data_IF_652969074600
#
_entry.id   IF_652969074600
#
_cell.length_a   1.000
_cell.length_b   1.000
_cell.length_c   1.000
_cell.angle_alpha   90.00
_cell.angle_beta   90.00
_cell.angle_gamma   90.00
#
_symmetry.space_group_name_H-M   'P 1'
#
loop_
_entity.id
_entity.type
_entity.pdbx_description
1 polymer ?
#
# COMPACT_ATOMS: atom_id res chain seq x y z
N UNK A 1 -4.99 -0.26 6.60
CA UNK A 1 -4.32 0.89 6.06
C UNK A 1 -5.23 2.20 5.54
N UNK A 2 -4.49 3.51 4.76
CA UNK A 2 -5.26 4.66 5.42
C UNK A 2 -6.12 4.74 4.08
N UNK A 3 -6.27 4.12 2.84
CA UNK A 3 -7.62 3.61 2.45
C UNK A 3 -9.42 3.14 2.97
N UNK A 4 -8.45 2.14 3.99
CA UNK A 4 -9.59 1.60 4.75
C UNK A 4 -9.73 2.07 5.93
N UNK A 5 -9.01 3.08 6.39
CA UNK A 5 -9.66 4.07 7.02
C UNK A 5 -10.41 5.01 6.85
N UNK A 6 -10.16 5.86 5.21
CA UNK A 6 -10.97 6.43 4.87
C UNK A 6 -12.57 5.73 4.40
N UNK A 7 -12.39 4.96 4.11
CA UNK A 7 -13.77 3.96 4.08
C UNK A 7 -14.24 4.09 4.96
N UNK A 8 -13.91 3.43 5.97
CA UNK A 8 -14.46 3.24 7.16
C UNK A 8 -15.26 4.81 8.10
N UNK A 9 -14.58 5.95 7.70
CA UNK A 9 -15.41 7.11 7.92
C UNK A 9 -16.18 7.74 6.83
N UNK A 10 -15.74 6.94 5.40
CA UNK A 10 -16.98 7.07 4.20
C UNK A 10 -18.19 6.47 4.36
N UNK A 11 -18.00 5.35 5.73
CA UNK A 11 -19.36 4.05 5.58
C UNK A 11 -20.14 3.80 6.93
N UNK A 12 -19.53 4.73 7.63
CA UNK A 12 -19.58 4.68 9.30
C UNK A 12 -19.95 6.23 9.63
N UNK A 13 -19.56 7.06 8.89
CA UNK A 13 -19.36 8.39 9.45
C UNK A 13 -18.64 8.97 10.27
N UNK A 14 -18.35 10.16 10.28
CA UNK A 14 -17.29 10.54 11.19
C UNK A 14 -17.15 10.42 11.95
N UNK A 15 -18.84 10.55 13.33
CA UNK A 15 -19.34 10.66 14.57
C UNK A 15 -19.06 9.22 14.77
N UNK A 16 -19.01 8.11 14.20
CA UNK A 16 -18.68 6.74 14.81
C UNK A 16 -16.76 6.38 14.51
N UNK A 17 -16.32 6.80 13.85
CA UNK A 17 -14.74 7.09 14.04
C UNK A 17 -13.80 7.82 13.49
N UNK A 18 -12.50 7.94 14.34
CA UNK A 18 -12.06 9.16 14.32
C UNK A 18 -10.19 8.81 13.54
N UNK A 19 -9.80 9.34 12.19
CA UNK A 19 -8.47 9.10 11.38
C UNK A 19 -7.63 9.64 12.33
N UNK A 20 -6.97 9.00 13.13
CA UNK A 20 -5.68 9.96 13.83
C UNK A 20 -4.21 9.86 13.15
N UNK A 21 -3.92 10.98 12.75
CA UNK A 21 -2.52 11.03 11.29
C UNK A 21 -0.99 10.58 12.55
N UNK A 22 -0.60 10.22 12.64
CA UNK A 22 0.37 10.29 13.00
C UNK A 22 1.48 11.20 12.75
N UNK A 23 2.64 11.80 13.53
CA UNK A 23 3.68 12.55 12.69
C UNK A 23 4.83 11.91 11.74
N UNK A 24 4.94 10.77 11.90
CA UNK A 24 5.61 9.88 11.34
C UNK A 24 5.12 8.60 10.97
N UNK A 25 4.86 8.26 9.76
CA UNK A 25 4.62 6.67 9.15
C UNK A 25 5.21 6.06 8.20
N UNK A 26 5.08 5.36 7.15
CA UNK A 26 5.91 4.42 6.36
C UNK A 26 5.18 4.78 4.91
N UNK A 27 5.62 5.08 4.27
CA UNK A 27 5.52 4.98 2.84
C UNK A 27 5.12 3.14 2.27
N UNK A 28 3.41 3.01 2.33
CA UNK A 28 3.03 1.76 2.25
C UNK A 28 3.09 1.47 0.35
N UNK A 29 4.11 0.41 -0.36
CA UNK A 29 3.99 0.42 -2.11
C UNK A 29 3.68 -0.62 -2.34
N UNK A 30 1.94 -1.21 -2.70
CA UNK A 30 1.82 -2.51 -3.21
C UNK A 30 2.57 -2.82 -4.43
N UNK A 31 3.15 -3.73 -4.25
CA UNK A 31 3.49 -4.35 -5.58
C UNK A 31 2.97 -4.72 -6.64
N UNK A 32 2.54 -4.70 -7.71
CA UNK A 32 1.91 -5.81 -8.87
C UNK A 32 3.01 -6.07 -9.80
N UNK A 33 2.65 -7.40 -10.34
CA UNK A 33 3.99 -8.30 -11.00
C UNK A 33 2.48 -9.19 -12.16
N UNK A 34 3.72 -9.17 -13.54
CA UNK A 34 2.92 -10.93 -14.12
C UNK A 34 3.49 -11.52 -13.93
N UNK A 35 2.63 -12.54 -13.66
CA UNK A 35 3.61 -14.30 -13.71
C UNK A 35 3.86 -15.18 -14.56
N UNK A 36 4.81 -14.93 -15.30
CA UNK A 36 5.35 -15.21 -16.62
C UNK A 36 4.84 -16.55 -16.75
N UNK A 37 4.93 -17.72 -16.28
CA UNK A 37 4.70 -19.03 -16.38
C UNK A 37 2.90 -19.50 -16.27
N UNK A 38 2.41 -18.44 -15.95
CA UNK A 38 0.94 -18.35 -15.56
C UNK A 38 0.27 -17.81 -16.75
N UNK A 39 0.91 -16.84 -17.72
CA UNK A 39 0.24 -16.15 -18.80
C UNK A 39 0.75 -16.50 -19.88
N UNK A 40 2.06 -17.47 -20.21
CA UNK A 40 2.78 -17.49 -21.58
C UNK A 40 1.75 -19.53 -21.61
N UNK A 41 1.57 -19.91 -20.73
CA UNK A 41 0.67 -21.10 -20.68
C UNK A 41 -0.68 -20.90 -20.88
N UNK A 42 -1.26 -19.56 -20.66
CA UNK A 42 -2.44 -19.52 -20.75
C UNK A 42 -2.93 -18.82 -21.86
N UNK A 43 -1.73 -18.35 -22.45
CA UNK A 43 -1.49 -17.63 -23.86
C UNK A 43 -2.66 -16.10 -23.60
N UNK A 44 -2.23 -15.46 -22.57
CA UNK A 44 -3.20 -14.22 -22.08
C UNK A 44 -1.81 -12.81 -21.97
N UNK A 45 -0.52 -12.87 -22.19
CA UNK A 45 0.20 -12.13 -21.99
C UNK A 45 -0.08 -10.75 -22.25
N UNK A 46 -0.18 -10.27 -23.30
CA UNK A 46 -0.69 -9.62 -24.26
C UNK A 46 -1.66 -8.67 -23.05
N UNK A 47 -2.46 -9.73 -23.00
CA UNK A 47 -4.13 -9.01 -21.74
C UNK A 47 -3.55 -8.70 -20.53
N UNK A 48 -2.57 -9.27 -20.11
CA UNK A 48 -2.27 -9.28 -18.92
C UNK A 48 -1.43 -8.36 -18.75
N UNK A 49 -0.45 -7.58 -19.51
CA UNK A 49 0.35 -6.66 -19.47
C UNK A 49 -0.50 -5.30 -19.25
N UNK A 50 -1.57 -5.80 -20.29
CA UNK A 50 -1.96 -4.08 -20.62
C UNK A 50 -3.03 -3.84 -19.26
N UNK A 51 -3.36 -4.98 -18.53
CA UNK A 51 -4.38 -5.08 -17.51
C UNK A 51 -3.71 -3.69 -15.99
N UNK A 52 -2.17 -4.21 -15.87
CA UNK A 52 -0.87 -3.69 -15.20
C UNK A 52 -0.92 -2.12 -15.79
N UNK A 53 -0.16 -1.60 -17.07
CA UNK A 53 -0.28 -0.59 -17.83
C UNK A 53 -1.58 -0.06 -17.50
N UNK A 54 -2.64 -0.44 -17.25
CA UNK A 54 -3.78 0.36 -16.72
C UNK A 54 -3.70 1.18 -15.79
N UNK A 55 -3.64 0.16 -14.67
CA UNK A 55 -3.47 0.78 -13.78
C UNK A 55 -2.46 2.28 -13.36
N UNK A 56 -1.69 2.44 -14.46
CA UNK A 56 -0.85 3.51 -14.71
C UNK A 56 -1.01 4.24 -15.34
N UNK A 57 -2.28 4.51 -16.09
CA UNK A 57 -3.01 5.33 -16.74
C UNK A 57 -3.76 6.57 -15.83
N UNK A 58 -3.66 8.14 -16.47
CA UNK A 58 -5.09 8.80 -15.36
C UNK A 58 -5.68 8.28 -15.02
N UNK A 59 -6.82 7.64 -16.03
CA UNK A 59 -7.92 6.93 -15.19
C UNK A 59 -8.21 5.82 -14.70
N UNK A 60 -6.58 4.72 -14.30
CA UNK A 60 -6.40 3.81 -13.57
C UNK A 60 -6.34 4.67 -11.95
N UNK A 61 -5.32 5.87 -12.29
CA UNK A 61 -4.93 6.79 -11.08
C UNK A 61 -6.39 7.27 -10.48
N UNK A 62 -6.95 7.44 -11.13
CA UNK A 62 -8.24 8.09 -11.01
C UNK A 62 -8.99 7.30 -10.36
N UNK A 63 -9.35 6.27 -10.36
CA UNK A 63 -9.71 5.04 -9.90
C UNK A 63 -9.06 4.66 -8.09
N UNK A 64 -7.63 4.90 -8.48
CA UNK A 64 -6.71 4.21 -7.38
C UNK A 64 -7.70 5.64 -5.99
N UNK A 65 -7.75 7.26 -6.65
CA UNK A 65 -8.23 7.78 -5.90
C UNK A 65 -9.52 7.89 -5.47
N UNK A 66 -10.16 7.36 -6.38
CA UNK A 66 -11.97 7.40 -6.18
C UNK A 66 -12.10 5.99 -4.84
N UNK A 67 -10.56 5.31 -4.77
CA UNK A 67 -10.82 4.45 -3.66
C UNK A 67 -10.25 4.46 -2.78
N UNK A 68 -9.32 5.57 -2.46
CA UNK A 68 -8.49 6.33 -1.41
C UNK A 68 -7.50 5.35 -1.26
N UNK A 69 -7.08 5.32 -2.59
CA UNK A 69 -5.34 5.10 -2.27
C UNK A 69 -4.28 6.70 -2.54
N UNK A 70 -3.62 6.90 -2.37
CA UNK A 70 -2.75 7.90 -2.66
C UNK A 70 -2.36 7.32 -4.57
N UNK A 71 -2.58 8.19 -5.23
CA UNK A 71 -1.91 8.04 -7.24
C UNK A 71 -0.88 8.43 -6.87
N UNK A 72 0.07 7.97 -8.63
CA UNK A 72 1.25 8.21 -8.53
C UNK A 72 1.79 8.75 -9.55
N UNK A 73 0.53 9.20 -10.23
CA UNK A 73 0.33 10.20 -11.57
C UNK A 73 0.03 11.70 -10.67
N UNK A 74 1.04 12.23 -10.83
CA UNK A 74 1.13 14.03 -10.35
C UNK A 74 0.15 14.89 -10.66
N UNK A 75 -0.37 14.91 -11.41
CA UNK A 75 -1.41 15.90 -12.15
C UNK A 75 -2.58 15.18 -11.63
N UNK A 76 -3.16 13.52 -11.39
CA UNK A 76 -4.62 12.89 -10.26
C UNK A 76 -3.72 13.16 -8.90
N UNK A 77 -2.95 13.29 -9.07
CA UNK A 77 -2.41 13.57 -7.53
C UNK A 77 -2.64 15.16 -6.90
N UNK A 78 -2.28 15.85 -8.08
CA UNK A 78 -2.77 17.18 -7.19
C UNK A 78 -4.41 17.80 -7.57
N UNK A 79 -4.85 17.03 -8.14
CA UNK A 79 -6.51 16.76 -8.38
C UNK A 79 -7.05 16.12 -6.94
N UNK A 80 -6.47 15.33 -6.20
CA UNK A 80 -7.24 14.62 -4.91
C UNK A 80 -5.86 15.06 -3.63
N UNK A 81 -4.91 16.31 -4.20
CA UNK A 81 -4.55 16.50 -2.79
C UNK A 81 -5.40 16.90 -1.75
N UNK A 82 -6.37 17.43 -1.53
CA UNK A 82 -7.48 17.86 -0.54
C UNK A 82 -8.00 16.56 0.46
N UNK A 83 -8.39 14.98 -0.17
CA UNK A 83 -8.59 14.41 0.07
C UNK A 83 -7.77 13.45 1.30
N UNK A 84 -6.56 13.70 1.10
CA UNK A 84 -5.12 13.25 1.83
C UNK A 84 -4.60 14.06 2.86
N UNK A 85 -4.61 13.31 3.81
CA UNK A 85 -3.84 14.67 5.11
C UNK A 85 -2.02 14.55 4.91
N UNK A 86 -1.90 15.85 4.78
CA UNK A 86 -0.43 16.02 4.68
C UNK A 86 0.64 14.74 5.56
N UNK A 87 1.31 13.98 4.90
CA UNK A 87 1.71 13.09 6.17
C UNK A 87 3.51 12.97 5.86
N UNK A 88 4.29 12.93 6.47
CA UNK A 88 5.71 12.63 6.69
C UNK A 88 6.17 11.00 6.54
N UNK A 89 6.58 10.43 5.76
CA UNK A 89 6.72 9.42 5.38
C UNK A 89 8.63 9.04 5.05
N UNK A 90 8.48 7.63 5.99
CA UNK A 90 9.83 7.28 5.60
C UNK A 90 9.69 6.05 4.37
N UNK A 91 10.92 5.62 3.58
CA UNK A 91 10.56 3.96 2.57
C UNK A 91 11.44 3.20 3.20
N UNK A 92 10.70 1.84 2.93
CA UNK A 92 11.53 0.80 3.33
C UNK A 92 12.61 0.22 3.55
N UNK A 93 13.46 1.06 2.34
CA UNK A 93 14.67 0.93 2.00
C UNK A 93 15.44 1.97 2.61
N UNK A 94 15.16 3.06 3.33
CA UNK A 94 15.74 4.39 3.84
C UNK A 94 16.02 3.55 5.93
N UNK A 95 15.17 2.89 6.26
CA UNK A 95 15.27 2.53 7.54
C UNK A 95 15.64 1.13 8.10
N UNK A 96 15.48 -0.13 6.57
CA UNK A 96 15.16 -1.22 7.17
C UNK A 96 15.87 -1.95 5.82
N UNK A 97 16.83 -1.45 4.93
CA UNK A 97 17.00 -1.59 4.06
C UNK A 97 16.86 -2.91 2.61
N UNK A 98 15.58 -2.18 2.29
CA UNK A 98 14.36 -3.32 1.55
C UNK A 98 14.27 -4.29 2.47
N UNK A 99 13.25 -4.84 1.45
CA UNK A 99 11.99 -5.87 2.12
C UNK A 99 12.72 -7.30 2.53
N UNK A 100 13.98 -7.57 1.92
CA UNK A 100 14.31 -8.84 2.43
C UNK A 100 15.21 -8.63 3.54
N UNK A 101 15.65 -7.57 3.58
CA UNK A 101 16.22 -7.24 4.98
C UNK A 101 14.90 -7.30 5.95
N UNK A 102 14.01 -6.74 5.99
CA UNK A 102 13.37 -6.21 7.18
C UNK A 102 12.61 -7.71 7.15
N UNK A 103 11.80 -8.40 6.36
CA UNK A 103 11.20 -9.55 6.38
C UNK A 103 12.37 -10.38 7.34
N UNK A 104 13.37 -10.68 6.77
CA UNK A 104 14.16 -11.45 7.82
C UNK A 104 14.54 -11.31 9.09
N UNK A 105 14.71 -10.14 9.70
CA UNK A 105 15.04 -9.21 11.10
C UNK A 105 13.38 -9.46 11.75
N UNK A 106 12.34 -8.81 11.02
CA UNK A 106 11.56 -8.74 11.64
C UNK A 106 10.47 -9.93 11.76
N UNK A 107 10.16 -10.76 10.67
CA UNK A 107 9.14 -11.19 10.50
C UNK A 107 9.25 -13.22 9.96
N UNK A 108 10.32 -13.46 9.67
CA UNK A 108 10.46 -14.72 9.40
C UNK A 108 10.85 -15.69 10.93
N UNK A 109 10.32 -16.62 10.67
CA UNK A 109 9.98 -17.78 11.84
C UNK A 109 11.32 -17.37 12.90
N UNK A 110 10.89 -17.07 14.24
CA UNK A 110 11.93 -16.69 15.32
C UNK A 110 12.30 -15.64 15.10
N UNK A 111 11.89 -14.69 14.19
CA UNK A 111 12.47 -13.26 13.84
C UNK A 111 11.52 -12.28 15.14
N UNK A 112 12.35 -10.88 15.56
CA UNK A 112 11.67 -10.38 16.44
C UNK A 112 10.32 -10.32 16.62
N UNK A 113 9.39 -9.71 15.82
CA UNK A 113 7.85 -10.43 15.94
C UNK A 113 7.60 -11.37 16.69
N UNK A 114 7.78 -12.81 16.34
CA UNK A 114 7.84 -13.76 17.40
C UNK A 114 8.89 -13.59 18.45
N UNK A 115 9.62 -13.35 19.06
CA UNK A 115 10.12 -12.99 20.30
C UNK A 115 9.76 -12.05 21.37
N UNK A 116 8.80 -11.20 20.69
CA UNK A 116 8.21 -10.14 21.11
C UNK A 116 6.43 -10.58 21.45
N UNK A 117 6.35 -11.05 20.95
CA UNK A 117 4.87 -12.14 21.07
C UNK A 117 4.65 -12.88 22.21
N UNK A 118 5.94 -13.57 21.73
CA UNK A 118 5.99 -14.95 22.81
C UNK A 118 6.57 -14.48 24.56
N UNK A 119 7.26 -13.31 24.56
CA UNK A 119 7.50 -12.96 26.08
C UNK A 119 6.30 -12.65 26.44
N UNK A 120 4.94 -12.67 26.40
CA UNK A 120 4.08 -11.91 26.95
C UNK A 120 3.24 -13.28 27.25
N UNK A 121 3.86 -14.53 27.49
CA UNK A 121 3.11 -15.50 28.27
C UNK A 121 3.77 -16.29 29.39
N UNK A 122 4.20 -15.29 29.94
CA UNK A 122 5.38 -15.67 31.96
C UNK A 122 4.39 -14.87 32.67
#
# INVERSE_FOLDING_TARGET
WENEALLAIHELGPDQVELVVPPISILAEPSVALVDTVVDKKGTRKLAEAYLQYLYTPAGQALAARHHFRPRDTDVAAKHQSDFQPLTTFTIDQVFGGWQQAQQRHFADGGLFDRMYSVTER
#
